data_IF_883037179577
#
_entry.id   IF_883037179577
#
_cell.length_a   1.000
_cell.length_b   1.000
_cell.length_c   1.000
_cell.angle_alpha   90.00
_cell.angle_beta   90.00
_cell.angle_gamma   90.00
#
_symmetry.space_group_name_H-M   'P 1'
#
loop_
_entity.id
_entity.type
_entity.pdbx_description
1 polymer ?
#
# COMPACT_ATOMS: atom_id res chain seq x y z
N UNK A 1 7.20 48.18 -10.90
CA UNK A 1 6.56 47.02 -10.20
C UNK A 1 7.74 46.16 -10.06
N UNK A 2 7.89 46.01 -7.87
CA UNK A 2 8.52 45.60 -7.57
C UNK A 2 8.34 44.35 -6.52
N UNK A 3 9.15 43.50 -6.65
CA UNK A 3 8.79 41.59 -6.34
C UNK A 3 8.69 41.48 -5.08
N UNK A 4 7.86 41.14 -4.57
CA UNK A 4 7.25 40.78 -3.31
C UNK A 4 7.74 39.38 -2.83
N UNK A 5 9.15 39.34 -2.42
CA UNK A 5 9.69 38.61 -1.70
C UNK A 5 9.73 38.65 0.22
N UNK A 6 8.57 38.12 0.38
CA UNK A 6 8.33 37.73 1.97
C UNK A 6 9.34 36.67 2.61
N UNK A 7 10.47 37.75 3.02
CA UNK A 7 11.54 36.83 3.79
C UNK A 7 10.69 36.18 4.91
N UNK A 8 10.66 34.72 4.95
CA UNK A 8 10.48 33.91 5.94
C UNK A 8 11.47 33.96 7.43
N UNK A 9 10.89 34.13 8.10
CA UNK A 9 11.91 34.31 9.37
C UNK A 9 12.74 33.14 9.97
N UNK A 10 13.38 32.52 9.57
CA UNK A 10 14.29 31.30 10.33
C UNK A 10 13.86 30.88 11.69
N UNK A 11 13.66 32.32 12.84
CA UNK A 11 14.77 32.24 14.25
C UNK A 11 12.92 31.60 15.07
N UNK A 12 12.17 30.85 14.64
CA UNK A 12 11.30 29.97 15.74
C UNK A 12 10.98 28.86 15.54
N UNK A 13 11.92 27.92 15.88
CA UNK A 13 11.79 26.51 16.05
C UNK A 13 11.53 26.30 17.75
N UNK A 14 10.59 26.22 18.46
CA UNK A 14 10.42 26.27 19.76
C UNK A 14 11.19 24.47 19.76
N UNK A 15 12.11 24.46 20.92
CA UNK A 15 12.79 23.25 21.54
C UNK A 15 11.50 22.15 21.69
N UNK A 16 11.42 21.10 20.76
CA UNK A 16 10.43 20.04 20.57
C UNK A 16 11.04 19.41 21.66
N UNK A 17 10.56 18.74 23.04
CA UNK A 17 10.88 18.19 23.91
C UNK A 17 10.78 16.65 23.56
N UNK A 18 11.15 15.44 23.44
CA UNK A 18 10.87 14.77 22.92
C UNK A 18 10.63 14.06 23.69
N UNK A 19 8.82 13.80 24.99
CA UNK A 19 8.35 12.72 25.27
C UNK A 19 8.50 11.31 24.95
N UNK A 20 9.46 10.54 25.15
CA UNK A 20 9.30 9.32 24.87
C UNK A 20 8.14 8.50 25.50
N UNK A 21 6.72 8.64 24.64
CA UNK A 21 5.40 7.16 25.31
C UNK A 21 6.15 6.25 25.97
N UNK A 22 5.31 5.86 26.89
CA UNK A 22 6.02 4.53 27.46
C UNK A 22 5.33 3.81 26.39
N UNK A 23 6.23 2.49 26.24
CA UNK A 23 5.56 1.38 25.06
C UNK A 23 4.66 0.75 25.53
N UNK A 24 3.59 0.81 25.19
CA UNK A 24 2.05 0.39 25.39
C UNK A 24 2.31 -1.59 25.18
N UNK A 25 2.73 -2.26 26.47
CA UNK A 25 2.72 -3.85 26.31
C UNK A 25 1.80 -4.42 25.72
N UNK A 26 1.51 -4.68 24.47
CA UNK A 26 0.42 -5.55 24.24
C UNK A 26 0.39 -6.74 25.05
N UNK A 27 -0.40 -6.88 25.57
CA UNK A 27 -1.51 -7.75 26.19
C UNK A 27 -2.15 -8.61 25.34
N UNK A 28 -1.47 -9.51 25.09
CA UNK A 28 -2.39 -10.58 23.80
C UNK A 28 -3.35 -11.50 24.70
N UNK A 29 -4.74 -10.68 24.89
CA UNK A 29 -5.79 -11.60 25.07
C UNK A 29 -5.27 -12.97 25.55
N UNK A 30 -5.36 -13.68 26.00
CA UNK A 30 -5.78 -15.22 26.30
C UNK A 30 -7.53 -15.31 25.85
N UNK A 31 -7.60 -16.33 24.80
CA UNK A 31 -8.42 -16.85 24.03
C UNK A 31 -9.36 -17.69 24.85
N UNK A 32 -10.44 -17.38 25.75
CA UNK A 32 -11.18 -18.48 26.53
C UNK A 32 -12.16 -18.84 25.00
N UNK A 33 -12.05 -19.90 24.78
CA UNK A 33 -12.84 -20.78 23.78
C UNK A 33 -13.60 -20.71 23.09
N UNK A 34 -14.28 -18.96 22.97
CA UNK A 34 -15.29 -18.83 22.16
C UNK A 34 -15.13 -18.56 20.62
N UNK A 35 -15.46 -19.02 19.69
CA UNK A 35 -15.64 -19.64 18.66
C UNK A 35 -16.05 -17.73 17.97
N UNK A 36 -14.94 -17.55 17.43
CA UNK A 36 -14.96 -16.18 16.90
C UNK A 36 -16.32 -16.47 15.35
N UNK A 37 -17.70 -15.56 15.70
CA UNK A 37 -18.27 -15.37 14.67
C UNK A 37 -18.00 -14.15 14.20
N UNK A 38 -17.93 -14.10 12.98
CA UNK A 38 -17.32 -13.16 12.29
C UNK A 38 -19.22 -12.63 11.83
N UNK A 39 -19.03 -11.46 12.00
CA UNK A 39 -20.45 -10.64 10.95
C UNK A 39 -20.15 -10.50 9.99
N UNK A 40 -21.14 -10.14 9.30
CA UNK A 40 -21.20 -9.80 7.76
C UNK A 40 -20.72 -8.79 7.64
N UNK A 41 -20.90 -7.73 8.48
CA UNK A 41 -20.21 -6.20 8.34
C UNK A 41 -19.38 -6.22 9.00
N UNK A 42 -18.62 -6.72 9.43
CA UNK A 42 -17.14 -6.71 9.92
C UNK A 42 -16.16 -6.23 9.14
N UNK A 43 -15.48 -5.22 9.05
CA UNK A 43 -14.25 -4.88 7.70
C UNK A 43 -13.38 -5.57 7.80
N UNK A 44 -12.97 -6.00 9.29
CA UNK A 44 -11.85 -7.16 9.55
C UNK A 44 -11.80 -8.71 8.40
N UNK A 45 -13.03 -8.75 7.79
CA UNK A 45 -13.25 -9.70 6.93
C UNK A 45 -13.50 -9.74 5.68
N UNK A 46 -13.45 -8.84 4.85
CA UNK A 46 -13.69 -8.31 3.38
C UNK A 46 -13.33 -9.40 2.97
N UNK A 47 -14.05 -10.04 1.76
CA UNK A 47 -13.90 -11.01 0.90
C UNK A 47 -12.21 -10.92 0.03
N UNK A 48 -11.91 -9.73 -0.18
CA UNK A 48 -10.70 -9.45 -0.04
C UNK A 48 -9.66 -10.16 0.61
N UNK A 49 -9.87 -9.61 1.88
CA UNK A 49 -8.76 -10.63 2.95
C UNK A 49 -9.11 -11.96 2.80
N UNK A 50 -10.65 -12.64 3.01
CA UNK A 50 -10.37 -13.90 2.96
C UNK A 50 -9.86 -14.83 1.71
N UNK A 51 -10.30 -14.32 0.81
CA UNK A 51 -9.28 -14.83 -0.82
C UNK A 51 -7.73 -14.73 -0.27
N UNK A 52 -7.00 -13.46 0.22
CA UNK A 52 -5.42 -13.61 0.90
C UNK A 52 -5.11 -14.73 1.49
N UNK A 53 -6.17 -14.79 2.30
CA UNK A 53 -6.04 -15.98 3.48
C UNK A 53 -5.76 -17.47 2.96
N UNK A 54 -7.04 -17.35 1.74
CA UNK A 54 -7.13 -18.54 1.17
C UNK A 54 -6.10 -18.80 0.24
N UNK A 55 -5.87 -18.09 -0.65
CA UNK A 55 -4.73 -18.06 -1.81
C UNK A 55 -3.47 -18.25 -1.23
N UNK A 56 -2.92 -17.82 -0.03
CA UNK A 56 -2.02 -17.60 0.81
C UNK A 56 -1.01 -16.55 -0.11
N UNK A 57 -1.70 -15.38 0.01
CA UNK A 57 -1.16 -13.85 -0.96
C UNK A 57 -1.60 -12.89 0.06
N UNK A 58 -0.19 -12.33 -0.21
CA UNK A 58 -0.40 -11.05 0.78
C UNK A 58 -1.52 -9.74 -0.12
N UNK A 59 -2.45 -8.99 0.55
CA UNK A 59 -3.25 -8.70 -0.16
C UNK A 59 -2.73 -7.58 -0.40
N UNK A 60 -3.26 -7.03 -1.74
CA UNK A 60 -2.49 -5.64 -1.92
C UNK A 60 -4.17 -4.33 -1.44
N UNK A 61 -3.70 -3.93 -0.11
CA UNK A 61 -4.11 -3.27 0.13
C UNK A 61 -4.70 -1.76 0.02
N UNK A 62 -3.99 -1.07 -1.18
CA UNK A 62 -3.91 -0.12 -1.77
C UNK A 62 -4.95 -0.34 -2.83
N UNK A 63 -4.98 -1.38 -3.74
CA UNK A 63 -5.78 -1.65 -4.42
C UNK A 63 -7.14 -1.94 -4.26
N UNK A 64 -7.20 -2.76 -3.10
CA UNK A 64 -8.42 -3.16 -2.03
C UNK A 64 -9.41 -1.44 -2.00
N UNK A 65 -8.06 -0.67 -1.26
CA UNK A 65 -8.78 0.41 -0.69
C UNK A 65 -9.59 1.28 -2.12
N UNK A 66 -8.72 1.31 -3.14
CA UNK A 66 -9.31 1.81 -4.24
C UNK A 66 -10.73 1.49 -5.35
N UNK A 67 -10.33 -0.17 -4.82
CA UNK A 67 -11.28 -0.51 -5.46
C UNK A 67 -13.13 0.15 -4.69
N UNK A 68 -12.73 -0.48 -3.39
CA UNK A 68 -14.22 -0.11 -2.80
C UNK A 68 -14.78 1.25 -2.26
N UNK A 69 -13.40 2.34 -2.35
CA UNK A 69 -14.08 3.40 -2.68
C UNK A 69 -14.72 4.17 -4.11
N UNK A 70 -14.27 3.31 -4.88
CA UNK A 70 -14.72 3.68 -6.48
C UNK A 70 -15.50 2.67 -6.93
N UNK A 71 -16.45 1.87 -6.13
CA UNK A 71 -17.24 1.15 -6.35
C UNK A 71 -18.53 1.91 -6.96
N UNK A 72 -18.91 2.89 -5.78
CA UNK A 72 -20.41 3.29 -6.44
C UNK A 72 -19.86 4.40 -8.12
N UNK A 73 -18.98 4.99 -8.41
CA UNK A 73 -18.37 5.56 -9.77
C UNK A 73 -18.19 4.22 -10.57
N UNK A 74 -17.64 2.93 -10.42
CA UNK A 74 -18.02 2.07 -10.93
C UNK A 74 -19.38 1.30 -11.54
N UNK A 75 -20.46 1.65 -10.76
CA UNK A 75 -21.96 1.13 -11.08
C UNK A 75 -22.18 1.94 -12.18
N UNK A 76 -21.83 3.55 -11.56
CA UNK A 76 -22.42 4.73 -12.41
C UNK A 76 -21.64 4.85 -14.37
N UNK A 77 -20.63 4.68 -14.21
CA UNK A 77 -19.55 4.83 -15.23
C UNK A 77 -19.71 3.41 -16.75
N UNK A 78 -19.89 2.34 -15.71
CA UNK A 78 -20.14 1.17 -16.56
C UNK A 78 -18.66 0.68 -16.25
N UNK A 79 -19.00 -1.10 -16.75
CA UNK A 79 -17.88 -1.86 -16.16
C UNK A 79 -16.50 -1.47 -16.40
N UNK A 80 -16.34 -0.78 -17.91
CA UNK A 80 -14.89 -0.48 -18.47
C UNK A 80 -14.39 0.74 -17.63
N UNK A 81 -14.60 1.20 -16.69
CA UNK A 81 -14.43 2.34 -15.96
C UNK A 81 -13.62 1.89 -14.79
N UNK A 82 -12.39 2.41 -14.86
CA UNK A 82 -11.42 2.05 -13.87
C UNK A 82 -10.54 3.58 -13.24
N UNK A 83 -10.69 3.82 -11.61
CA UNK A 83 -9.88 4.72 -11.21
C UNK A 83 -8.59 5.20 -11.77
N UNK A 84 -7.95 6.11 -11.54
CA UNK A 84 -7.17 6.54 -12.73
C UNK A 84 -6.28 6.07 -11.74
N UNK A 85 -5.67 5.94 -9.88
CA UNK A 85 -4.69 5.33 -9.70
C UNK A 85 -4.41 3.50 -10.25
N UNK A 86 -5.38 2.98 -10.07
CA UNK A 86 -5.46 1.72 -10.75
C UNK A 86 -4.57 1.79 -11.91
N UNK A 87 -4.74 2.47 -12.86
CA UNK A 87 -4.39 2.31 -14.47
C UNK A 87 -2.76 3.13 -14.44
N UNK A 88 -2.32 4.07 -13.69
CA UNK A 88 -1.12 4.48 -13.50
C UNK A 88 -0.18 3.36 -12.60
N UNK A 89 -0.88 2.62 -11.73
CA UNK A 89 -0.38 1.56 -10.70
C UNK A 89 -0.07 0.75 -12.20
N UNK A 90 -1.21 0.18 -13.17
CA UNK A 90 -1.04 -0.95 -14.40
C UNK A 90 0.35 -0.58 -15.00
N UNK A 91 0.35 0.59 -15.42
CA UNK A 91 1.42 1.10 -16.20
C UNK A 91 2.86 1.29 -15.37
N UNK A 92 2.75 1.47 -13.95
CA UNK A 92 4.25 1.37 -13.25
C UNK A 92 4.77 -0.49 -13.31
N UNK A 93 3.66 -1.59 -12.85
CA UNK A 93 4.06 -2.39 -12.96
C UNK A 93 4.67 -3.08 -14.80
N UNK A 94 4.05 -2.38 -15.72
CA UNK A 94 4.32 -3.30 -17.12
C UNK A 94 5.68 -2.56 -17.30
N UNK A 95 6.02 -1.04 -16.57
CA UNK A 95 7.71 -0.28 -16.62
C UNK A 95 8.90 -0.87 -15.94
N UNK A 96 8.16 -1.27 -14.46
CA UNK A 96 8.80 -2.38 -13.70
C UNK A 96 9.17 -4.00 -13.59
N UNK A 97 8.30 -4.48 -14.12
CA UNK A 97 8.32 -5.83 -14.71
C UNK A 97 9.12 -6.16 -15.67
N UNK A 98 9.59 -4.68 -16.80
CA UNK A 98 10.34 -5.77 -17.96
C UNK A 98 11.67 -5.18 -17.50
N UNK A 99 12.25 -4.37 -16.95
CA UNK A 99 13.46 -4.12 -15.88
C UNK A 99 13.55 -5.39 -15.64
N UNK A 100 13.11 -6.65 -14.49
CA UNK A 100 13.29 -7.26 -14.15
C UNK A 100 14.11 -8.10 -14.91
N UNK A 101 13.32 -8.86 -15.66
CA UNK A 101 13.57 -10.08 -16.68
C UNK A 101 14.70 -9.89 -17.58
N UNK A 102 15.38 -8.64 -17.38
CA UNK A 102 16.17 -8.82 -18.46
C UNK A 102 17.99 -8.34 -17.20
N UNK A 103 17.36 -8.64 -16.45
CA UNK A 103 18.58 -8.37 -15.14
C UNK A 103 19.10 -10.46 -15.10
N UNK A 104 18.37 -11.19 -15.34
CA UNK A 104 18.81 -12.55 -15.24
C UNK A 104 19.39 -13.42 -16.48
N UNK A 105 19.50 -12.67 -17.67
CA UNK A 105 20.58 -13.19 -18.82
C UNK A 105 21.75 -13.00 -18.94
N UNK A 106 22.56 -11.85 -18.33
CA UNK A 106 23.58 -11.88 -18.17
C UNK A 106 24.96 -11.87 -17.56
N UNK A 107 25.08 -13.51 -16.87
CA UNK A 107 25.93 -13.85 -15.75
C UNK A 107 26.84 -15.00 -16.72
N UNK A 108 26.16 -15.92 -17.77
CA UNK A 108 26.64 -16.82 -18.36
C UNK A 108 27.83 -16.75 -19.61
N UNK A 109 28.84 -15.48 -19.19
CA UNK A 109 29.89 -15.62 -19.86
C UNK A 109 31.02 -16.34 -20.04
N UNK A 110 31.42 -17.64 -20.15
CA UNK A 110 32.59 -18.31 -19.39
C UNK A 110 33.71 -17.56 -19.78
N UNK A 111 34.36 -17.00 -18.81
CA UNK A 111 35.97 -16.56 -18.97
C UNK A 111 37.05 -17.23 -19.51
N UNK A 112 36.97 -16.29 -20.90
CA UNK A 112 38.36 -17.32 -21.95
C UNK A 112 39.55 -17.28 -21.12
N UNK A 113 39.96 -18.55 -20.95
CA UNK A 113 41.02 -18.71 -20.22
C UNK A 113 42.07 -18.34 -21.55
N UNK A 114 43.56 -17.55 -21.53
CA UNK A 114 44.18 -17.47 -22.21
C UNK A 114 45.45 -18.38 -21.80
#
# INVERSE_FOLDING_TARGET
LKPFWLRLNPAQRPAEQHRVAPRHRFVVPRMSGSTIHWRPNETSLSRSSFNAIVSRKSPDVPEILMKDLSMGQKAMMGPDWQPSGLVSRQIAEALTSKRNGNADKKSDQPASSQ
#
